data_IF_565288610390
#
_entry.id   IF_565288610390
#
_cell.length_a   1.000
_cell.length_b   1.000
_cell.length_c   1.000
_cell.angle_alpha   90.00
_cell.angle_beta   90.00
_cell.angle_gamma   90.00
#
_symmetry.space_group_name_H-M   'P 1'
#
loop_
_entity.id
_entity.type
_entity.pdbx_description
1 polymer ?
#
# COMPACT_ATOMS: atom_id res chain seq x y z
N UNK A 1 -1.14 7.99 -12.99
CA UNK A 1 -1.82 8.92 -12.67
C UNK A 1 -3.36 8.84 -12.81
N UNK A 2 -4.26 8.60 -12.92
CA UNK A 2 -5.86 8.02 -12.24
C UNK A 2 -5.43 7.68 -11.05
N UNK A 3 -4.78 6.28 -11.20
CA UNK A 3 -4.83 5.52 -10.31
C UNK A 3 -4.54 5.96 -8.69
N UNK A 4 -3.22 6.56 -8.22
CA UNK A 4 -3.04 6.71 -7.52
C UNK A 4 -3.33 8.11 -6.68
N UNK A 5 -3.88 9.12 -6.93
CA UNK A 5 -4.37 10.14 -6.97
C UNK A 5 -5.91 9.77 -6.13
N UNK A 6 -6.89 8.93 -7.38
CA UNK A 6 -7.67 8.10 -6.96
C UNK A 6 -7.79 7.57 -5.46
N UNK A 7 -6.49 6.18 -5.30
CA UNK A 7 -6.23 5.57 -4.64
C UNK A 7 -6.33 6.36 -3.49
N UNK A 8 -5.30 7.58 -3.51
CA UNK A 8 -4.94 8.56 -1.89
C UNK A 8 -6.48 9.14 -1.45
N UNK A 9 -7.07 9.44 -2.59
CA UNK A 9 -8.48 10.15 -2.13
C UNK A 9 -9.31 9.08 -1.36
N UNK A 10 -9.39 7.96 -2.11
CA UNK A 10 -10.41 6.88 -0.99
C UNK A 10 -9.73 6.61 0.12
N UNK A 11 -8.35 6.43 0.23
CA UNK A 11 -7.92 6.10 1.60
C UNK A 11 -8.20 7.42 2.77
N UNK A 12 -7.81 8.66 2.27
CA UNK A 12 -8.35 10.17 3.12
C UNK A 12 -10.32 9.47 3.60
N UNK A 13 -10.64 9.13 2.47
CA UNK A 13 -12.55 9.49 2.67
C UNK A 13 -12.33 8.34 3.74
N UNK A 14 -11.81 7.08 3.82
CA UNK A 14 -12.11 5.92 4.85
C UNK A 14 -11.42 6.17 6.12
N UNK A 15 -10.20 6.87 5.88
CA UNK A 15 -9.38 6.90 7.29
C UNK A 15 -9.62 8.45 7.74
N UNK A 16 -10.23 9.41 7.11
CA UNK A 16 -9.92 10.91 7.72
C UNK A 16 -8.73 11.29 8.25
N UNK A 17 -8.26 12.34 8.73
CA UNK A 17 -6.66 12.37 9.71
C UNK A 17 -5.97 11.46 10.24
N UNK A 18 -6.62 9.78 10.02
CA UNK A 18 -5.76 9.36 10.33
C UNK A 18 -4.51 8.47 8.82
N UNK A 19 -5.65 8.72 7.86
CA UNK A 19 -4.83 8.50 6.37
C UNK A 19 -3.55 9.38 6.52
N UNK A 20 -3.03 9.82 7.40
CA UNK A 20 -1.87 11.22 7.20
C UNK A 20 -0.95 10.32 8.42
N UNK A 21 -1.48 9.43 9.16
CA UNK A 21 -0.36 8.40 9.95
C UNK A 21 -0.25 7.14 9.36
N UNK A 22 -1.01 6.71 8.74
CA UNK A 22 -0.88 5.15 7.84
C UNK A 22 0.42 5.37 7.03
N UNK A 23 1.51 4.26 6.99
CA UNK A 23 2.20 4.19 6.21
C UNK A 23 1.53 3.50 4.48
N UNK A 24 1.72 4.00 3.42
CA UNK A 24 1.52 3.35 1.97
C UNK A 24 2.48 3.09 1.56
N UNK A 25 2.46 1.97 0.60
CA UNK A 25 3.71 1.58 -0.61
C UNK A 25 3.19 1.17 -1.34
N UNK A 26 3.73 1.24 -2.86
CA UNK A 26 3.20 0.47 -3.94
C UNK A 26 4.52 -0.89 -4.09
N UNK A 27 4.27 -1.75 -4.13
CA UNK A 27 5.54 -2.89 -4.26
C UNK A 27 5.75 -2.67 -5.64
N UNK A 28 3.95 -2.67 -6.59
CA UNK A 28 4.59 -2.16 -8.12
C UNK A 28 5.77 -1.46 -8.86
N UNK A 29 6.49 -0.68 -8.26
CA UNK A 29 7.31 0.42 -8.02
C UNK A 29 8.64 -0.65 -8.59
N UNK A 30 8.86 -1.66 -8.11
CA UNK A 30 9.74 -2.85 -8.31
C UNK A 30 9.75 -3.81 -9.10
N UNK A 31 8.45 -4.87 -8.86
CA UNK A 31 7.88 -6.07 -9.38
C UNK A 31 7.16 -5.56 -11.28
N UNK A 32 6.71 -4.16 -11.23
CA UNK A 32 5.84 -3.91 -12.23
C UNK A 32 4.35 -4.50 -11.53
N UNK A 33 3.40 -4.54 -13.02
CA UNK A 33 2.26 -4.74 -12.63
C UNK A 33 1.52 -5.79 -13.25
N UNK A 34 1.47 -6.48 -12.16
CA UNK A 34 1.56 -8.22 -12.58
C UNK A 34 -0.06 -8.91 -13.20
N UNK A 35 -1.23 -7.62 -13.55
CA UNK A 35 -2.55 -7.96 -13.60
C UNK A 35 -3.00 -8.52 -12.61
N UNK A 36 -3.40 -9.53 -13.02
CA UNK A 36 -4.41 -10.79 -12.03
C UNK A 36 -3.90 -11.84 -10.95
N UNK A 37 -2.27 -11.72 -11.45
CA UNK A 37 -0.95 -11.95 -10.38
C UNK A 37 -0.75 -11.24 -9.05
N UNK A 38 -0.67 -9.36 -9.43
CA UNK A 38 -0.42 -9.17 -8.72
C UNK A 38 -1.20 -8.89 -7.10
N UNK A 39 -2.43 -9.07 -6.70
CA UNK A 39 -2.94 -9.41 -5.74
C UNK A 39 -2.45 -10.48 -5.02
N UNK A 40 -2.16 -11.53 -5.23
CA UNK A 40 -1.74 -13.11 -4.85
C UNK A 40 -0.57 -12.75 -4.50
N UNK A 41 0.52 -11.66 -5.22
CA UNK A 41 1.83 -11.70 -4.63
C UNK A 41 1.86 -10.28 -3.83
N UNK A 42 1.15 -9.40 -3.92
CA UNK A 42 1.10 -8.21 -2.60
C UNK A 42 0.41 -8.30 -1.60
N UNK A 43 -0.64 -9.73 -1.15
CA UNK A 43 -1.25 -10.13 -0.30
C UNK A 43 0.06 -11.11 0.24
N UNK A 44 0.93 -12.02 -0.44
CA UNK A 44 2.03 -12.74 0.43
C UNK A 44 2.65 -11.55 0.66
N UNK A 45 3.15 -10.25 -0.07
CA UNK A 45 4.13 -9.29 0.76
C UNK A 45 3.41 -9.31 2.01
N UNK A 46 2.19 -8.33 2.10
CA UNK A 46 1.48 -8.35 3.14
C UNK A 46 1.52 -8.71 4.34
N UNK A 47 1.69 -10.29 4.43
CA UNK A 47 1.66 -11.22 5.44
C UNK A 47 3.12 -10.96 6.17
N UNK A 48 4.25 -10.98 5.05
CA UNK A 48 5.73 -10.78 5.37
C UNK A 48 5.49 -9.47 6.13
N UNK A 49 5.21 -8.11 5.67
CA UNK A 49 5.82 -7.34 6.69
C UNK A 49 4.97 -7.17 7.58
N UNK A 50 3.72 -7.81 8.36
CA UNK A 50 3.38 -8.25 9.19
C UNK A 50 4.77 -8.76 10.04
N UNK A 51 4.84 -9.81 9.37
CA UNK A 51 5.77 -10.94 9.66
C UNK A 51 7.32 -10.42 10.42
N UNK A 52 7.97 -9.90 9.79
CA UNK A 52 9.03 -8.79 9.41
C UNK A 52 9.24 -7.95 10.39
N UNK A 53 8.10 -6.93 10.70
CA UNK A 53 7.92 -5.95 11.03
C UNK A 53 8.96 -4.97 10.04
N UNK A 54 8.89 -4.55 8.53
CA UNK A 54 9.34 -4.02 8.09
C UNK A 54 8.60 -3.52 6.71
N UNK A 55 8.28 -2.39 6.20
CA UNK A 55 7.48 -1.94 5.42
C UNK A 55 8.41 -1.82 3.79
N UNK A 56 8.13 -2.61 2.81
CA UNK A 56 8.82 -2.16 1.64
C UNK A 56 8.64 -0.88 0.83
N UNK A 57 9.85 -0.27 0.63
CA UNK A 57 9.33 1.21 -0.06
C UNK A 57 8.77 1.34 -1.45
N UNK A 58 8.46 2.64 -1.34
CA UNK A 58 8.10 2.84 -2.91
C UNK A 58 9.16 3.18 -3.10
N UNK A 59 10.02 2.42 -4.54
CA UNK A 59 11.22 3.38 -5.39
C UNK A 59 10.57 4.14 -6.51
N UNK A 60 11.74 4.59 -6.85
CA UNK A 60 11.48 5.17 -7.68
C UNK A 60 10.97 7.15 -6.85
N UNK A 61 10.59 7.21 -6.28
CA UNK A 61 9.98 8.56 -5.41
C UNK A 61 11.28 9.60 -5.43
N UNK A 62 11.08 10.57 -6.70
CA UNK A 62 12.05 11.65 -6.84
C UNK A 62 11.05 12.95 -6.75
N UNK A 63 10.07 13.09 -7.34
CA UNK A 63 9.40 14.22 -7.00
C UNK A 63 7.83 13.69 -6.65
N UNK A 64 7.34 15.05 -5.49
CA UNK A 64 6.05 14.14 -4.60
C UNK A 64 4.93 15.57 -5.63
N UNK A 65 4.09 14.46 -5.75
CA UNK A 65 2.46 14.75 -6.58
C UNK A 65 1.78 15.49 -5.48
N UNK A 66 1.65 16.86 -5.31
CA UNK A 66 0.29 17.39 -4.67
C UNK A 66 -0.86 16.41 -4.30
N UNK A 67 -1.51 16.23 -5.48
CA UNK A 67 -3.03 14.89 -5.39
C UNK A 67 -2.74 13.91 -4.61
N UNK A 68 -0.89 13.39 -4.73
CA UNK A 68 -0.71 12.36 -3.72
C UNK A 68 0.06 12.97 -2.25
N UNK A 69 -0.31 13.38 -1.26
CA UNK A 69 0.14 13.94 0.10
C UNK A 69 0.52 13.01 1.27
N UNK A 70 0.12 11.46 1.11
CA UNK A 70 0.48 10.59 2.50
C UNK A 70 1.60 9.99 2.25
N UNK A 71 1.81 9.43 3.32
CA UNK A 71 3.61 9.12 3.68
C UNK A 71 3.32 7.67 2.57
N UNK A 72 4.16 7.68 1.64
CA UNK A 72 4.32 6.69 0.50
C UNK A 72 5.88 5.81 0.76
N UNK A 73 6.08 5.86 2.27
CA UNK A 73 7.35 4.61 2.45
C UNK A 73 8.73 5.60 1.35
N UNK A 74 9.26 6.44 0.65
CA UNK A 74 9.83 6.46 -0.41
C UNK A 74 11.58 5.77 -0.35
N UNK A 75 11.77 5.53 -1.13
CA UNK A 75 12.75 4.33 -2.11
C UNK A 75 13.71 3.81 -0.95
N UNK A 76 13.43 3.89 0.75
CA UNK A 76 14.17 3.14 1.67
C UNK A 76 13.08 2.51 2.37
N UNK A 77 13.54 1.00 2.99
CA UNK A 77 12.49 0.09 3.56
C UNK A 77 12.90 0.86 4.89
N UNK A 78 11.11 0.89 5.97
CA UNK A 78 10.88 1.60 6.82
C UNK A 78 10.55 -0.17 7.89
N UNK A 79 11.58 -0.02 8.95
CA UNK A 79 11.53 -0.85 10.45
C UNK A 79 9.94 -0.24 10.80
N UNK A 80 8.55 -0.79 11.30
CA UNK A 80 7.64 -0.59 12.12
C UNK A 80 6.62 -1.75 12.69
N UNK A 81 6.33 -0.89 13.67
CA UNK A 81 5.51 -2.35 14.95
C UNK A 81 3.97 -2.33 13.89
N UNK A 82 3.67 -3.65 13.16
CA UNK A 82 2.45 -3.63 12.39
C UNK A 82 1.90 -4.50 12.78
N UNK A 83 0.65 -4.31 13.09
CA UNK A 83 -0.46 -5.31 13.52
C UNK A 83 -1.62 -5.74 12.42
N UNK A 84 -1.72 -4.31 11.66
CA UNK A 84 -2.97 -4.74 10.32
C UNK A 84 -1.83 -4.51 9.13
N UNK A 85 -2.33 -4.93 8.10
CA UNK A 85 -1.80 -4.74 6.56
C UNK A 85 -2.68 -4.83 5.78
N UNK A 86 -3.03 -3.67 4.99
CA UNK A 86 -4.25 -3.73 3.96
C UNK A 86 -3.38 -3.41 2.48
N UNK A 87 -3.99 -4.29 1.55
CA UNK A 87 -3.49 -4.74 0.21
C UNK A 87 -4.93 -4.72 -0.28
N UNK A 88 -4.71 -3.34 -1.58
CA UNK A 88 -5.48 -3.08 -1.91
C UNK A 88 -5.81 -3.27 -3.86
N UNK A 89 -6.52 -3.30 -4.34
CA UNK A 89 -6.58 -3.64 -5.60
C UNK A 89 -8.16 -3.69 -6.72
N UNK A 90 -7.29 -2.44 -7.33
CA UNK A 90 -8.57 -1.55 -8.19
C UNK A 90 -8.17 -1.73 -9.60
N UNK A 91 -8.81 -2.72 -9.91
CA UNK A 91 -8.79 -3.23 -11.29
C UNK A 91 -10.10 -2.52 -12.71
N UNK A 92 -9.25 -3.09 -13.82
CA UNK A 92 -10.17 -2.80 -14.73
C UNK A 92 -11.85 -3.42 -14.67
N UNK A 93 -12.47 -2.51 -15.56
CA UNK A 93 -14.34 -2.67 -15.05
C UNK A 93 -14.74 -2.58 -13.67
N UNK A 94 -14.35 -1.84 -13.03
CA UNK A 94 -14.65 -1.18 -11.24
C UNK A 94 -14.53 -2.36 -10.19
N UNK A 95 -13.64 -3.32 -10.83
CA UNK A 95 -13.70 -4.18 -9.77
C UNK A 95 -12.60 -4.02 -8.73
N UNK A 96 -13.17 -3.39 -7.48
CA UNK A 96 -12.18 -3.08 -6.43
C UNK A 96 -12.18 -3.94 -4.85
N UNK A 97 -11.36 -4.15 -4.22
CA UNK A 97 -10.97 -4.98 -3.42
C UNK A 97 -9.66 -4.96 -2.44
N UNK A 98 -10.63 -5.09 -1.51
CA UNK A 98 -9.22 -5.13 -0.09
C UNK A 98 -9.38 -6.17 0.80
N UNK A 99 -7.88 -6.48 0.93
CA UNK A 99 -7.73 -7.65 2.12
C UNK A 99 -6.90 -7.16 3.18
N UNK A 100 -7.60 -7.34 4.35
CA UNK A 100 -6.82 -6.79 5.58
C UNK A 100 -6.27 -8.40 6.29
N UNK A 101 -5.12 -8.18 6.41
CA UNK A 101 -3.97 -9.29 7.25
C UNK A 101 -3.66 -8.63 8.49
N UNK A 102 -3.92 -9.48 9.70
CA UNK A 102 -3.39 -9.13 10.73
C UNK A 102 -2.82 -10.25 11.67
N UNK A 103 -1.58 -9.56 12.23
CA UNK A 103 -0.94 -10.39 13.44
C UNK A 103 -1.60 -11.33 13.90
N UNK A 104 -1.07 -12.73 14.06
CA UNK A 104 -1.64 -13.37 14.78
C UNK A 104 -1.44 -12.89 16.23
N UNK A 105 -2.57 -13.31 17.20
CA UNK A 105 -2.27 -13.54 18.41
C UNK A 105 -3.05 -14.77 18.74
N UNK A 106 -2.71 -15.41 20.20
CA UNK A 106 -3.37 -16.19 20.96
C UNK A 106 -4.78 -16.31 21.64
#
# INVERSE_FOLDING_TARGET
KYNDRIETEAIKRVFGEHAYRLAVSSTKSMTGHLLGAAGGLEGGISALVIDRQVIPPTINYETPDPDCDLDYVPNEARPASIRYALSNSFGFGGTNVALLFKRYEE
#
